data_IF_188566939443
#
_entry.id   IF_188566939443
#
_cell.length_a   1.000
_cell.length_b   1.000
_cell.length_c   1.000
_cell.angle_alpha   90.00
_cell.angle_beta   90.00
_cell.angle_gamma   90.00
#
_symmetry.space_group_name_H-M   'P 1'
#
loop_
_entity.id
_entity.type
_entity.pdbx_description
1 polymer ?
#
# COMPACT_ATOMS: atom_id res chain seq x y z
N UNK A 1 15.30 15.90 24.13
CA UNK A 1 15.53 17.28 23.29
C UNK A 1 16.58 16.08 22.16
N UNK A 2 15.58 15.52 20.83
CA UNK A 2 16.83 15.92 20.07
C UNK A 2 15.43 15.89 18.79
N UNK A 3 15.00 17.22 18.93
CA UNK A 3 14.11 17.37 17.25
C UNK A 3 14.90 16.90 16.03
N UNK A 4 15.09 15.89 15.69
CA UNK A 4 15.47 15.79 13.86
C UNK A 4 14.47 16.29 13.37
N UNK A 5 14.24 17.62 13.18
CA UNK A 5 13.63 18.48 11.71
C UNK A 5 14.90 18.64 10.73
N UNK A 6 14.87 17.25 10.21
CA UNK A 6 15.62 17.50 8.83
C UNK A 6 15.19 16.62 7.89
N UNK A 7 14.31 17.29 6.84
CA UNK A 7 14.25 17.53 5.57
C UNK A 7 12.60 18.28 5.06
N UNK A 8 12.85 19.54 4.91
CA UNK A 8 11.48 20.28 4.31
C UNK A 8 12.01 20.10 3.00
N UNK A 9 12.19 18.92 2.31
CA UNK A 9 12.15 18.83 0.74
C UNK A 9 10.46 19.49 0.56
N UNK A 10 10.40 20.70 -0.63
CA UNK A 10 8.80 21.18 -1.39
C UNK A 10 9.13 19.59 -2.36
N UNK A 11 8.14 18.89 -1.96
CA UNK A 11 7.27 18.29 -3.26
C UNK A 11 6.35 18.97 -3.82
N UNK A 12 6.91 19.43 -4.63
CA UNK A 12 5.64 19.58 -5.92
C UNK A 12 4.58 18.17 -6.60
N UNK A 13 3.41 18.14 -6.62
CA UNK A 13 2.79 17.29 -6.95
C UNK A 13 1.83 17.59 -8.27
N UNK A 14 2.12 18.93 -8.98
CA UNK A 14 2.20 19.19 -10.28
C UNK A 14 1.67 18.11 -11.36
N UNK A 15 3.06 17.40 -11.07
CA UNK A 15 2.86 15.86 -12.71
C UNK A 15 1.90 14.76 -12.16
N UNK A 16 1.84 15.35 -11.22
CA UNK A 16 0.52 14.59 -10.61
C UNK A 16 -0.94 14.99 -11.11
N UNK A 17 -1.03 16.23 -11.69
CA UNK A 17 -2.35 16.94 -11.58
C UNK A 17 -2.77 17.82 -10.13
N UNK A 18 -2.08 17.50 -9.46
CA UNK A 18 -2.41 18.05 -7.89
C UNK A 18 -2.23 19.43 -7.56
N UNK A 19 -2.99 20.67 -7.51
CA UNK A 19 -2.58 22.11 -7.37
C UNK A 19 -3.07 22.18 -6.58
N UNK A 20 -1.78 23.49 -5.60
CA UNK A 20 -1.65 24.32 -4.67
C UNK A 20 -2.15 23.49 -3.32
N UNK A 21 -1.62 22.31 -3.33
CA UNK A 21 -2.22 21.58 -1.84
C UNK A 21 -0.94 21.76 -1.02
N UNK A 22 -1.50 21.74 0.19
CA UNK A 22 -0.91 21.58 1.33
C UNK A 22 0.19 20.48 1.60
N UNK A 23 1.40 20.54 1.03
CA UNK A 23 1.81 19.04 1.62
C UNK A 23 2.34 19.04 2.61
N UNK A 24 2.41 17.97 3.31
CA UNK A 24 2.73 17.16 4.55
C UNK A 24 3.52 16.18 4.18
N UNK A 25 4.80 16.77 3.92
CA UNK A 25 5.74 15.44 3.13
C UNK A 25 6.45 14.74 4.51
N UNK A 26 7.05 13.15 3.98
CA UNK A 26 7.83 12.50 5.11
C UNK A 26 7.65 12.88 6.49
N UNK A 27 6.39 12.99 7.26
CA UNK A 27 5.88 13.11 8.54
C UNK A 27 6.22 11.99 9.35
N UNK A 28 6.55 11.96 10.81
CA UNK A 28 6.56 10.64 11.57
C UNK A 28 5.86 10.24 11.69
N UNK A 29 5.88 8.49 12.22
CA UNK A 29 4.64 7.95 13.09
C UNK A 29 3.80 8.96 14.26
N UNK A 30 4.35 9.20 15.20
CA UNK A 30 4.22 10.31 15.93
C UNK A 30 3.35 11.27 15.78
N UNK A 31 3.84 12.25 14.34
CA UNK A 31 3.32 13.54 13.95
C UNK A 31 1.83 13.00 13.18
N UNK A 32 2.02 11.49 12.47
CA UNK A 32 0.76 11.27 11.82
C UNK A 32 -0.19 10.72 12.93
N UNK A 33 -0.02 10.11 13.79
CA UNK A 33 -0.66 9.62 14.91
C UNK A 33 -1.20 11.17 15.57
N UNK A 34 -0.51 11.47 16.08
CA UNK A 34 -1.04 13.37 16.73
C UNK A 34 -2.26 13.88 15.74
N UNK A 35 -2.20 13.94 14.35
CA UNK A 35 -2.42 15.16 13.59
C UNK A 35 -4.40 13.85 13.52
N UNK A 36 -4.11 12.62 13.57
CA UNK A 36 -5.50 11.87 13.39
C UNK A 36 -5.84 12.03 14.56
N UNK A 37 -5.50 12.27 15.79
CA UNK A 37 -6.23 12.30 16.87
C UNK A 37 -6.77 13.64 17.20
N UNK A 38 -6.06 14.98 16.49
CA UNK A 38 -6.26 16.16 16.22
C UNK A 38 -7.58 16.78 15.42
N UNK A 39 -7.60 15.46 14.60
CA UNK A 39 -8.53 15.94 13.25
C UNK A 39 -9.72 15.29 13.94
N UNK A 40 -10.03 14.38 15.41
CA UNK A 40 -10.75 13.55 15.16
C UNK A 40 -11.50 12.48 14.41
N UNK A 41 -10.20 11.93 14.39
CA UNK A 41 -10.29 10.84 12.90
C UNK A 41 -9.85 9.35 13.86
N UNK A 42 -9.44 9.26 14.74
CA UNK A 42 -9.11 8.08 15.99
C UNK A 42 -9.08 8.62 17.14
N UNK A 43 -8.75 7.36 17.64
CA UNK A 43 -8.73 7.24 18.90
C UNK A 43 -6.98 6.47 19.47
N UNK A 44 -6.94 7.00 20.28
CA UNK A 44 -6.05 6.03 21.37
C UNK A 44 -6.01 5.29 22.14
N UNK A 45 -6.39 3.86 21.96
CA UNK A 45 -6.14 3.10 22.88
C UNK A 45 -5.41 3.04 24.31
N UNK A 46 -5.82 1.66 25.48
CA UNK A 46 -4.89 1.92 26.90
C UNK A 46 -3.33 1.58 26.68
N UNK A 47 -2.56 1.17 24.83
CA UNK A 47 -1.66 1.12 25.56
C UNK A 47 -0.74 1.77 24.27
N UNK A 48 -1.35 3.18 23.82
CA UNK A 48 -0.60 4.19 23.45
C UNK A 48 -0.78 3.76 21.35
N UNK A 49 -2.01 2.69 21.34
CA UNK A 49 -2.18 2.71 19.61
C UNK A 49 -2.81 3.29 19.23
N UNK A 50 -3.01 3.61 17.79
CA UNK A 50 -4.19 4.55 17.38
C UNK A 50 -5.47 3.63 16.46
N UNK A 51 -6.26 3.55 17.18
CA UNK A 51 -7.63 2.64 16.58
C UNK A 51 -8.11 4.09 15.71
N UNK A 52 -8.51 3.50 14.60
CA UNK A 52 -9.22 4.49 13.23
C UNK A 52 -10.23 3.93 12.80
N UNK A 53 -11.50 4.09 12.04
CA UNK A 53 -12.79 3.66 12.06
C UNK A 53 -12.65 3.81 10.45
N UNK A 54 -13.03 3.12 9.68
CA UNK A 54 -12.50 2.70 8.07
C UNK A 54 -13.89 3.31 7.21
N UNK A 55 -15.30 3.78 8.50
CA UNK A 55 -16.36 3.68 7.69
C UNK A 55 -17.18 2.62 6.99
N UNK A 56 -18.12 2.81 5.84
CA UNK A 56 -18.41 1.72 5.50
C UNK A 56 -17.88 0.29 5.44
N UNK A 57 -16.58 0.27 4.82
CA UNK A 57 -15.59 -0.57 3.81
C UNK A 57 -14.82 -1.11 4.68
N UNK A 58 -15.11 -2.31 6.23
CA UNK A 58 -14.18 -2.55 6.84
C UNK A 58 -13.33 -4.23 6.34
N UNK A 59 -13.78 -4.29 4.79
CA UNK A 59 -12.72 -4.88 3.82
C UNK A 59 -12.64 -4.25 2.72
N UNK A 60 -12.40 -5.23 2.19
CA UNK A 60 -11.88 -5.52 0.51
C UNK A 60 -13.13 -5.49 -0.17
N UNK A 61 -12.98 -4.46 -1.16
CA UNK A 61 -14.22 -4.86 -2.57
C UNK A 61 -13.63 -5.07 -3.53
N UNK A 62 -13.62 -6.80 -3.83
CA UNK A 62 -12.88 -7.08 -5.21
C UNK A 62 -14.04 -6.65 -6.03
N UNK A 63 -14.93 -6.65 -6.05
CA UNK A 63 -15.89 -5.94 -7.76
C UNK A 63 -15.64 -4.83 -7.36
N UNK A 64 -15.44 -3.93 -7.08
CA UNK A 64 -14.71 -2.34 -7.36
C UNK A 64 -13.16 -2.30 -7.78
N UNK A 65 -12.23 -3.89 -7.96
CA UNK A 65 -11.27 -3.61 -8.20
C UNK A 65 -10.90 -3.27 -9.53
N UNK A 66 -10.17 -2.70 -10.44
CA UNK A 66 -10.05 -2.61 -11.82
C UNK A 66 -8.78 -2.51 -11.87
N UNK A 67 -8.37 -3.06 -13.42
CA UNK A 67 -6.93 -2.79 -13.93
C UNK A 67 -7.34 -2.17 -15.23
N UNK A 68 -6.78 -1.18 -15.76
CA UNK A 68 -6.89 -0.15 -17.05
C UNK A 68 -6.24 -0.89 -18.08
N UNK A 69 -7.32 -1.80 -19.08
CA UNK A 69 -6.85 -2.26 -20.06
C UNK A 69 -6.17 -1.09 -21.32
N UNK A 70 -5.25 -1.00 -21.23
CA UNK A 70 -3.76 -0.62 -22.07
C UNK A 70 -3.05 -1.63 -23.18
N UNK A 71 -2.14 -0.96 -23.59
CA UNK A 71 -1.13 -1.62 -24.24
C UNK A 71 -0.58 -2.36 -23.59
N UNK A 72 -0.02 -2.27 -22.23
CA UNK A 72 0.79 -3.19 -21.55
C UNK A 72 0.39 -4.07 -20.87
N UNK A 73 -1.27 -3.78 -20.69
CA UNK A 73 -2.27 -5.39 -19.91
C UNK A 73 -3.06 -5.82 -20.60
N UNK A 74 -3.24 -5.32 -21.85
CA UNK A 74 -4.28 -6.13 -23.15
C UNK A 74 -4.03 -7.46 -23.10
N UNK A 75 -3.02 -7.53 -23.21
CA UNK A 75 -2.33 -9.33 -24.17
C UNK A 75 -1.80 -10.09 -22.74
N UNK A 76 -1.49 -9.68 -21.37
CA UNK A 76 -0.66 -9.67 -20.42
C UNK A 76 -1.56 -10.19 -19.62
N UNK A 77 -2.60 -9.32 -18.99
CA UNK A 77 -3.32 -9.40 -18.15
C UNK A 77 -4.85 -10.98 -18.59
N UNK A 78 -4.93 -11.72 -17.64
CA UNK A 78 -5.42 -12.70 -17.62
C UNK A 78 -6.92 -12.27 -17.05
N UNK A 79 -8.10 -11.52 -18.38
CA UNK A 79 -9.04 -11.01 -17.46
C UNK A 79 -10.60 -11.67 -17.21
N UNK A 80 -11.32 -11.50 -16.49
CA UNK A 80 -12.38 -12.00 -16.09
C UNK A 80 -13.00 -11.24 -14.62
N UNK A 81 -13.84 -12.21 -13.44
CA UNK A 81 -14.12 -11.78 -12.74
C UNK A 81 -13.73 -10.83 -11.45
N UNK A 82 -12.11 -11.56 -11.42
CA UNK A 82 -11.37 -10.65 -10.87
C UNK A 82 -10.25 -10.05 -11.51
N UNK A 83 -10.05 -9.82 -12.39
CA UNK A 83 -9.54 -8.84 -12.92
C UNK A 83 -10.71 -8.28 -14.02
N UNK A 84 -11.08 -7.12 -13.46
CA UNK A 84 -12.26 -6.35 -14.29
C UNK A 84 -11.32 -5.17 -15.07
N UNK A 85 -11.52 -5.21 -16.65
CA UNK A 85 -10.91 -3.84 -17.43
C UNK A 85 -11.86 -3.05 -17.02
N UNK A 86 -10.92 -1.82 -17.16
CA UNK A 86 -11.05 -0.20 -16.79
C UNK A 86 -10.49 0.60 -18.09
N UNK A 87 -12.04 1.29 -18.93
CA UNK A 87 -11.33 2.29 -19.93
C UNK A 87 -10.14 3.01 -19.48
N UNK A 88 -9.29 3.76 -20.12
CA UNK A 88 -8.12 4.17 -20.32
C UNK A 88 -8.28 5.81 -19.98
N UNK A 89 -10.04 6.14 -20.94
CA UNK A 89 -10.10 7.52 -21.06
C UNK A 89 -11.21 7.75 -20.19
N UNK A 90 -11.74 6.36 -19.43
CA UNK A 90 -12.22 6.91 -18.03
C UNK A 90 -11.79 6.84 -17.11
N UNK A 91 -10.39 6.05 -17.24
CA UNK A 91 -9.40 6.47 -15.64
C UNK A 91 -8.83 7.75 -15.57
N UNK A 92 -8.14 8.16 -17.07
CA UNK A 92 -7.66 9.48 -17.19
C UNK A 92 -9.08 10.73 -16.70
N UNK A 93 -10.29 10.50 -17.01
CA UNK A 93 -11.01 12.02 -16.87
C UNK A 93 -11.41 11.40 -14.84
N UNK A 94 -11.22 10.31 -14.36
CA UNK A 94 -11.35 10.17 -12.98
C UNK A 94 -10.09 10.53 -12.55
N UNK A 95 -9.39 9.82 -12.65
CA UNK A 95 -7.91 10.35 -12.26
C UNK A 95 -8.41 12.22 -11.66
N UNK A 96 -8.18 12.65 -12.63
CA UNK A 96 -8.06 14.31 -13.17
C UNK A 96 -9.74 14.85 -12.29
N UNK A 97 -10.65 14.21 -11.66
CA UNK A 97 -11.27 14.30 -10.64
C UNK A 97 -10.68 14.20 -8.87
N UNK A 98 -9.86 13.07 -9.10
CA UNK A 98 -9.39 12.72 -8.01
C UNK A 98 -8.25 13.56 -7.20
N UNK A 99 -7.55 13.91 -8.43
CA UNK A 99 -6.53 15.00 -8.22
C UNK A 99 -7.17 16.25 -8.24
N UNK A 100 -8.00 16.99 -9.01
CA UNK A 100 -8.60 17.91 -8.44
C UNK A 100 -8.82 17.94 -6.96
N UNK A 101 -9.78 17.16 -6.35
CA UNK A 101 -10.39 17.21 -5.26
C UNK A 101 -9.32 17.20 -4.10
N UNK A 102 -8.02 16.56 -4.57
CA UNK A 102 -7.21 17.19 -3.67
C UNK A 102 -6.69 18.09 -3.68
N UNK A 103 -6.19 18.88 -4.57
CA UNK A 103 -6.02 20.50 -5.01
C UNK A 103 -6.44 21.11 -4.09
N UNK A 104 -5.76 22.26 -3.71
CA UNK A 104 -6.09 22.94 -2.98
C UNK A 104 -6.33 22.55 -0.88
N UNK A 105 -6.12 21.35 -0.74
CA UNK A 105 -6.45 20.41 0.41
C UNK A 105 -4.67 20.64 1.62
N UNK A 106 -5.07 20.10 2.47
CA UNK A 106 -3.98 19.36 3.07
C UNK A 106 -3.73 17.85 3.08
N UNK A 107 -2.64 17.60 2.12
CA UNK A 107 -2.65 16.13 1.71
C UNK A 107 -1.30 15.66 2.31
N UNK A 108 -0.74 14.21 2.51
CA UNK A 108 0.34 13.39 3.28
C UNK A 108 1.04 12.54 1.92
N UNK A 109 2.04 13.17 1.87
CA UNK A 109 3.26 12.45 1.12
C UNK A 109 4.24 11.75 1.50
N UNK A 110 4.32 10.41 1.13
CA UNK A 110 5.64 9.39 1.88
C UNK A 110 6.12 8.61 0.83
N UNK A 111 7.26 8.84 0.41
CA UNK A 111 8.14 8.00 -0.16
C UNK A 111 8.50 7.15 0.66
N UNK A 112 8.19 5.49 -0.38
CA UNK A 112 8.74 4.83 0.49
C UNK A 112 9.60 3.14 -0.43
N UNK A 113 9.50 2.43 0.00
CA UNK A 113 9.73 1.23 -1.28
C UNK A 113 8.84 -0.26 -0.57
N UNK A 114 8.62 -1.09 -1.76
CA UNK A 114 8.21 -2.44 -1.59
C UNK A 114 9.62 -3.02 -2.22
N UNK A 115 9.72 -4.16 -2.11
CA UNK A 115 10.92 -5.71 -2.17
C UNK A 115 12.25 -5.03 -1.67
N UNK A 116 12.63 -6.08 -1.00
CA UNK A 116 13.62 -5.54 0.20
C UNK A 116 15.07 -5.78 -0.17
N UNK A 117 14.62 -6.88 -1.63
CA UNK A 117 16.00 -6.97 -2.50
C UNK A 117 16.28 -5.78 -3.31
N UNK A 118 16.97 -5.47 -3.06
CA UNK A 118 17.67 -4.12 -3.81
C UNK A 118 17.58 -4.56 -5.24
N UNK A 119 17.73 -5.24 -6.42
CA UNK A 119 17.68 -5.73 -7.74
C UNK A 119 16.22 -5.57 -7.79
N UNK A 120 15.39 -5.67 -7.20
CA UNK A 120 13.75 -5.92 -6.84
C UNK A 120 13.37 -4.31 -6.87
N UNK A 121 13.60 -4.04 -5.69
CA UNK A 121 13.25 -2.79 -5.25
C UNK A 121 12.17 -1.83 -6.33
N UNK A 122 10.76 -1.40 -5.81
CA UNK A 122 9.87 -0.24 -6.63
C UNK A 122 10.10 0.88 -5.83
N UNK A 123 10.22 1.79 -6.08
CA UNK A 123 10.43 3.01 -5.36
C UNK A 123 8.89 3.59 -5.57
N UNK A 124 8.10 3.83 -4.35
CA UNK A 124 6.56 3.94 -4.19
C UNK A 124 6.27 5.56 -3.62
N UNK A 125 5.85 6.56 -4.48
CA UNK A 125 5.17 7.50 -3.51
C UNK A 125 4.14 7.21 -3.35
N UNK A 126 3.44 7.37 -2.02
CA UNK A 126 1.94 7.84 -1.55
C UNK A 126 1.53 9.30 -1.29
N UNK A 127 0.51 9.15 -1.88
CA UNK A 127 -0.29 10.76 -1.90
C UNK A 127 -1.72 10.48 -1.02
N UNK A 128 -1.60 10.87 0.39
CA UNK A 128 -3.08 9.88 1.24
C UNK A 128 -3.75 11.52 1.24
N UNK A 129 -5.16 11.84 1.16
CA UNK A 129 -5.66 12.72 1.76
C UNK A 129 -5.95 12.88 3.20
N UNK A 130 -5.79 11.40 4.02
CA UNK A 130 -5.65 11.53 5.51
C UNK A 130 -4.16 11.16 6.08
N UNK A 131 -4.12 11.35 7.44
CA UNK A 131 -2.71 10.78 7.97
C UNK A 131 -2.69 9.85 8.84
N UNK A 132 -3.85 9.06 8.82
CA UNK A 132 -3.61 7.59 9.08
C UNK A 132 -3.73 6.84 7.98
N UNK A 133 -3.90 7.23 6.83
CA UNK A 133 -3.62 6.10 5.44
C UNK A 133 -2.18 6.76 5.15
N UNK A 134 -1.78 7.56 5.94
CA UNK A 134 -0.29 7.51 5.31
C UNK A 134 0.63 7.14 6.41
N UNK A 135 0.46 6.92 7.90
CA UNK A 135 0.67 6.13 8.30
C UNK A 135 0.95 4.41 8.48
N UNK A 136 -0.48 4.17 7.90
CA UNK A 136 -0.69 2.95 7.58
C UNK A 136 0.58 2.47 6.18
N UNK A 137 0.53 3.18 5.55
CA UNK A 137 2.13 3.03 4.63
C UNK A 137 3.30 3.25 5.12
N UNK A 138 3.29 4.38 6.36
CA UNK A 138 4.67 3.75 6.73
C UNK A 138 5.00 2.91 7.78
N UNK A 139 4.10 1.68 7.93
CA UNK A 139 4.38 0.76 8.79
C UNK A 139 4.28 -0.29 7.59
N UNK A 140 3.53 -0.29 6.42
CA UNK A 140 3.55 -1.40 5.67
C UNK A 140 4.79 -1.55 4.37
N UNK A 141 4.95 -0.40 4.10
CA UNK A 141 6.22 0.20 2.82
C UNK A 141 7.63 0.22 3.69
N UNK A 142 8.67 -0.02 3.14
CA UNK A 142 9.97 0.12 3.85
C UNK A 142 10.39 1.38 3.33
N UNK A 143 10.86 1.78 4.73
CA UNK A 143 11.35 3.17 4.78
C UNK A 143 12.86 3.30 3.83
N UNK A 144 12.74 4.34 3.15
CA UNK A 144 14.11 4.75 2.56
C UNK A 144 14.94 5.67 3.95
N UNK A 145 16.12 5.43 4.03
CA UNK A 145 17.23 6.36 4.64
C UNK A 145 17.22 7.78 4.32
N UNK A 146 17.29 8.66 5.25
CA UNK A 146 17.56 9.97 4.97
C UNK A 146 17.91 10.37 3.63
N UNK A 147 19.40 9.76 3.64
CA UNK A 147 20.49 10.32 2.36
C UNK A 147 19.67 9.51 1.09
N UNK A 148 18.72 8.08 1.01
CA UNK A 148 18.11 7.96 -0.32
C UNK A 148 16.90 8.77 -0.33
N UNK A 149 16.29 9.22 0.22
CA UNK A 149 15.47 10.86 -0.08
C UNK A 149 15.75 12.03 -0.76
N UNK A 150 17.06 12.01 -0.68
CA UNK A 150 17.55 12.93 -1.20
C UNK A 150 17.18 13.47 -2.94
N UNK A 151 17.38 12.29 -3.75
CA UNK A 151 17.13 11.63 -5.13
C UNK A 151 16.00 10.45 -5.26
N UNK A 152 15.15 10.62 -4.59
CA UNK A 152 14.27 9.64 -4.60
C UNK A 152 13.23 9.82 -5.68
N UNK A 153 13.42 9.07 -6.85
CA UNK A 153 12.32 9.05 -7.83
C UNK A 153 10.92 8.00 -7.89
N UNK A 154 9.93 8.32 -7.81
CA UNK A 154 9.33 7.36 -7.86
C UNK A 154 8.68 6.59 -8.81
N UNK A 155 8.91 5.17 -8.88
CA UNK A 155 8.34 4.33 -10.38
C UNK A 155 7.10 4.22 -10.21
N UNK A 156 6.02 4.22 -8.93
CA UNK A 156 4.73 3.88 -8.65
C UNK A 156 4.33 4.94 -7.75
N UNK A 157 2.90 5.42 -8.19
CA UNK A 157 2.42 6.83 -7.51
C UNK A 157 1.20 5.69 -6.94
N UNK A 158 0.73 6.16 -5.63
CA UNK A 158 -0.42 5.46 -4.92
C UNK A 158 -1.36 6.46 -4.55
N UNK A 159 -2.39 6.88 -5.00
CA UNK A 159 -3.41 8.29 -4.37
C UNK A 159 -4.50 7.45 -4.15
N UNK A 160 -4.69 7.98 -2.68
CA UNK A 160 -5.66 7.33 -1.97
C UNK A 160 -6.55 8.65 -1.37
N UNK A 161 -7.60 8.74 -2.28
CA UNK A 161 -9.00 9.52 -1.42
C UNK A 161 -10.07 8.81 -0.79
N UNK A 162 -10.30 8.27 0.40
CA UNK A 162 -11.22 8.05 0.83
C UNK A 162 -12.47 8.79 1.14
N UNK A 163 -12.46 10.04 0.70
CA UNK A 163 -13.60 10.48 1.20
C UNK A 163 -14.59 11.13 -0.55
N UNK A 164 -13.71 10.91 -1.38
CA UNK A 164 -14.09 11.22 -2.94
C UNK A 164 -14.70 9.93 -3.06
N UNK A 165 -16.17 10.32 -3.59
CA UNK A 165 -17.08 9.38 -4.19
C UNK A 165 -16.89 9.22 -5.94
N UNK A 166 -17.00 8.53 -6.36
CA UNK A 166 -17.09 8.43 -7.78
C UNK A 166 -18.36 8.32 -8.29
N UNK A 167 -19.34 8.84 -9.30
CA UNK A 167 -20.53 8.66 -9.91
C UNK A 167 -20.60 7.52 -11.06
N UNK A 168 -21.14 6.01 -10.73
CA UNK A 168 -21.00 5.30 -11.50
C UNK A 168 -21.64 5.63 -12.61
N UNK A 169 -22.86 6.57 -12.69
CA UNK A 169 -23.51 7.06 -14.03
C UNK A 169 -22.43 7.64 -15.07
N UNK A 170 -21.46 8.33 -14.71
CA UNK A 170 -20.22 9.08 -15.43
C UNK A 170 -18.65 8.34 -15.52
N UNK A 171 -18.26 8.11 -14.21
CA UNK A 171 -17.10 7.70 -14.02
C UNK A 171 -16.61 5.99 -14.98
N UNK A 172 -17.70 5.52 -14.71
CA UNK A 172 -17.29 3.98 -15.11
C UNK A 172 -17.02 3.05 -14.18
N UNK A 173 -16.95 3.62 -12.94
CA UNK A 173 -16.87 2.31 -11.79
C UNK A 173 -17.98 1.52 -11.58
N UNK A 174 -18.08 0.68 -10.50
CA UNK A 174 -19.57 -0.40 -10.46
C UNK A 174 -20.39 0.91 -9.20
N UNK A 175 -19.77 1.29 -8.51
CA UNK A 175 -20.54 2.17 -7.22
C UNK A 175 -19.41 2.53 -7.03
N UNK A 176 -19.95 3.67 -5.75
CA UNK A 176 -19.07 5.06 -5.28
C UNK A 176 -17.27 4.48 -4.80
N UNK A 177 -17.37 3.28 -4.52
CA UNK A 177 -15.64 3.29 -4.48
C UNK A 177 -15.29 2.31 -5.16
N UNK A 178 -13.64 2.62 -5.63
CA UNK A 178 -13.08 2.02 -6.68
C UNK A 178 -11.92 2.13 -6.07
N UNK A 179 -11.07 1.07 -6.62
CA UNK A 179 -9.31 0.70 -6.44
C UNK A 179 -8.92 0.00 -7.94
N UNK A 180 -8.34 1.23 -8.50
CA UNK A 180 -8.15 0.93 -10.09
C UNK A 180 -6.27 1.56 -10.50
N UNK A 181 -5.96 -0.16 -11.02
CA UNK A 181 -4.52 0.14 -11.31
C UNK A 181 -4.03 0.67 -12.79
N UNK A 182 -3.38 1.37 -13.03
CA UNK A 182 -3.20 1.93 -14.27
C UNK A 182 -1.45 1.58 -14.48
N UNK A 183 -1.27 1.00 -15.50
CA UNK A 183 0.52 0.35 -15.42
C UNK A 183 1.11 1.19 -16.64
N UNK A 184 0.41 1.72 -17.39
CA UNK A 184 1.05 2.88 -17.98
C UNK A 184 1.52 4.22 -17.48
N UNK A 185 0.37 4.70 -16.36
CA UNK A 185 0.70 5.60 -15.71
C UNK A 185 1.36 5.62 -14.24
N UNK A 186 1.49 4.39 -14.19
CA UNK A 186 2.37 3.43 -12.76
C UNK A 186 1.61 4.24 -11.65
N UNK A 187 0.12 3.74 -11.80
CA UNK A 187 -0.67 4.49 -10.46
C UNK A 187 -1.94 3.34 -9.69
N UNK A 188 -1.47 3.43 -8.41
CA UNK A 188 -2.63 3.14 -8.13
C UNK A 188 -3.84 3.70 -7.51
N UNK A 189 -4.60 4.13 -7.80
CA UNK A 189 -6.02 5.20 -7.54
C UNK A 189 -7.40 4.58 -6.59
N UNK A 190 -7.17 4.56 -5.89
CA UNK A 190 -8.30 4.53 -4.33
C UNK A 190 -8.93 5.71 -4.34
N UNK A 191 -10.44 5.67 -4.05
CA UNK A 191 -11.25 6.49 -3.69
C UNK A 191 -12.53 5.52 -2.83
N UNK A 192 -13.34 6.35 -2.19
CA UNK A 192 -14.75 6.27 -1.44
C UNK A 192 -14.68 4.80 -0.50
N UNK A 193 -13.08 4.37 -0.20
CA UNK A 193 -13.23 3.59 0.89
C UNK A 193 -11.99 3.59 1.72
N UNK A 194 -12.44 3.63 3.07
CA UNK A 194 -11.23 3.97 3.99
C UNK A 194 -10.57 2.90 4.65
N UNK A 195 -10.95 1.24 3.84
CA UNK A 195 -9.66 0.37 4.08
C UNK A 195 -8.56 0.28 3.90
N UNK A 196 -7.64 0.58 4.68
CA UNK A 196 -6.69 0.51 4.24
C UNK A 196 -5.77 -0.39 3.51
N UNK A 197 -6.10 -1.41 3.31
CA UNK A 197 -5.88 -2.80 2.85
C UNK A 197 -5.79 -2.59 1.09
N UNK A 198 -6.76 -1.63 0.55
CA UNK A 198 -6.71 -1.18 -0.55
C UNK A 198 -5.34 -1.14 -0.94
N UNK A 199 -4.78 0.07 -0.24
CA UNK A 199 -3.28 0.38 -0.75
C UNK A 199 -1.80 -1.14 -0.78
N UNK A 200 -2.24 -1.63 0.63
CA UNK A 200 -1.14 -2.85 0.46
C UNK A 200 -1.24 -3.84 -0.73
N UNK A 201 -2.86 -4.03 -1.01
CA UNK A 201 -3.16 -5.27 -1.82
C UNK A 201 -3.19 -4.24 -3.60
N UNK A 202 -3.50 -3.54 -3.64
CA UNK A 202 -3.25 -2.47 -4.71
C UNK A 202 -1.50 -2.18 -5.51
N UNK A 203 -0.64 -2.63 -4.69
CA UNK A 203 0.95 -2.44 -4.62
C UNK A 203 1.44 -3.76 -4.91
N UNK A 204 1.02 -4.96 -4.13
CA UNK A 204 1.01 -6.27 -4.51
C UNK A 204 0.77 -6.37 -5.58
N UNK A 205 -0.92 -6.13 -6.08
CA UNK A 205 -1.00 -6.68 -7.23
C UNK A 205 -0.50 -6.18 -8.49
N UNK A 206 0.12 -4.99 -8.55
CA UNK A 206 1.62 -4.70 -9.69
C UNK A 206 2.20 -5.62 -9.53
N UNK A 207 2.85 -5.62 -8.06
CA UNK A 207 4.22 -6.74 -7.85
C UNK A 207 3.90 -7.95 -8.85
N UNK A 208 2.80 -8.40 -8.67
CA UNK A 208 2.20 -10.11 -8.98
C UNK A 208 1.97 -9.98 -10.89
N UNK A 209 2.23 -8.56 -11.34
CA UNK A 209 2.49 -8.84 -12.54
C UNK A 209 3.64 -8.65 -13.09
N UNK A 210 4.29 -7.34 -12.65
CA UNK A 210 5.60 -6.60 -12.85
C UNK A 210 6.45 -7.69 -12.62
N UNK A 211 6.81 -8.35 -11.55
CA UNK A 211 7.82 -9.63 -11.18
C UNK A 211 7.70 -10.64 -12.34
N UNK A 212 6.99 -11.26 -12.98
CA UNK A 212 6.74 -12.41 -13.83
C UNK A 212 6.67 -11.96 -14.92
N UNK A 213 6.37 -11.00 -15.44
CA UNK A 213 6.36 -10.43 -16.94
C UNK A 213 7.82 -9.68 -17.24
N UNK A 214 8.25 -8.66 -16.33
CA UNK A 214 9.41 -7.90 -16.11
C UNK A 214 10.96 -8.23 -15.41
N UNK A 215 10.76 -8.92 -14.57
CA UNK A 215 11.85 -8.83 -13.63
C UNK A 215 12.16 -10.75 -13.72
N UNK A 216 11.84 -11.94 -14.20
CA UNK A 216 11.50 -12.89 -14.07
C UNK A 216 11.47 -13.79 -12.67
N UNK A 217 10.97 -13.33 -11.66
CA UNK A 217 10.77 -13.31 -10.57
C UNK A 217 9.33 -13.94 -10.27
N UNK A 218 9.03 -14.78 -9.06
CA UNK A 218 7.97 -15.46 -8.88
C UNK A 218 7.24 -14.54 -7.62
N UNK A 219 6.51 -13.90 -8.01
CA UNK A 219 5.64 -12.95 -6.77
C UNK A 219 4.43 -13.82 -5.66
N UNK A 220 4.45 -13.93 -4.43
CA UNK A 220 4.40 -15.26 -3.53
C UNK A 220 3.02 -14.68 -2.67
N UNK A 221 1.71 -15.28 -2.58
CA UNK A 221 0.74 -14.53 -0.95
C UNK A 221 1.47 -16.14 -0.12
N UNK A 222 2.14 -15.52 0.74
CA UNK A 222 2.53 -16.83 1.47
C UNK A 222 3.06 -15.99 3.18
N UNK A 223 3.42 -16.48 4.03
CA UNK A 223 4.54 -16.25 5.16
C UNK A 223 5.60 -16.83 4.87
N UNK A 224 6.94 -16.50 5.34
CA UNK A 224 8.15 -16.85 5.21
C UNK A 224 8.94 -16.69 6.28
N UNK A 225 10.11 -17.76 6.73
CA UNK A 225 11.20 -17.48 7.82
C UNK A 225 12.00 -18.21 8.08
N UNK A 226 13.07 -18.08 8.50
CA UNK A 226 14.62 -18.44 8.02
C UNK A 226 15.11 -18.93 9.47
N UNK A 227 15.76 -20.14 9.25
CA UNK A 227 16.38 -21.38 10.74
C UNK A 227 17.49 -20.58 10.82
N UNK A 228 18.55 -20.85 11.95
CA UNK A 228 19.47 -21.21 12.01
C UNK A 228 20.69 -21.44 10.92
N UNK A 229 20.04 -22.44 10.29
CA UNK A 229 21.23 -22.92 9.27
C UNK A 229 20.92 -22.33 7.74
N UNK A 230 20.39 -21.41 8.23
CA UNK A 230 19.41 -20.32 6.57
C UNK A 230 18.85 -21.04 6.04
N UNK A 231 18.20 -22.36 6.42
CA UNK A 231 17.38 -22.80 5.76
C UNK A 231 15.61 -22.26 5.60
N UNK A 232 15.04 -21.54 4.66
CA UNK A 232 14.55 -21.23 4.52
C UNK A 232 12.63 -21.98 4.07
N UNK A 233 11.59 -21.57 5.12
CA UNK A 233 10.37 -22.06 4.84
C UNK A 233 9.49 -21.14 4.28
N UNK A 234 8.11 -21.70 3.68
CA UNK A 234 7.35 -20.75 2.65
C UNK A 234 6.04 -21.36 3.02
N UNK A 235 5.07 -20.68 3.91
CA UNK A 235 3.58 -20.85 4.47
C UNK A 235 2.74 -20.31 3.15
N UNK A 236 1.89 -21.01 1.98
CA UNK A 236 0.86 -20.67 1.69
C UNK A 236 -0.41 -21.38 2.18
N UNK A 237 -1.14 -20.50 2.30
CA UNK A 237 -2.49 -20.38 2.84
C UNK A 237 -3.28 -19.27 2.71
N UNK A 238 -4.97 -19.30 2.38
CA UNK A 238 -6.19 -18.43 2.87
C UNK A 238 -6.51 -17.41 4.24
N UNK A 239 -6.50 -16.55 4.27
CA UNK A 239 -7.25 -16.07 5.69
C UNK A 239 -7.85 -17.02 6.22
N UNK A 240 -7.11 -17.07 8.14
CA UNK A 240 -7.27 -18.22 8.67
C UNK A 240 -6.91 -19.51 8.78
N UNK A 241 -5.52 -19.88 8.21
CA UNK A 241 -5.09 -21.25 7.49
C UNK A 241 -4.10 -21.50 8.48
N UNK A 242 -4.19 -20.59 9.58
CA UNK A 242 -2.49 -20.78 10.17
C UNK A 242 -1.24 -20.15 9.91
N UNK A 243 -1.20 -19.16 8.39
CA UNK A 243 -0.01 -18.69 7.83
C UNK A 243 0.55 -18.18 8.74
N UNK A 244 0.28 -17.04 9.88
CA UNK A 244 0.44 -16.32 10.42
C UNK A 244 1.31 -16.80 11.87
N UNK A 245 0.13 -17.99 12.36
CA UNK A 245 0.74 -18.70 13.69
C UNK A 245 1.77 -19.55 13.55
N UNK A 246 1.69 -20.07 11.87
CA UNK A 246 3.26 -21.32 11.96
C UNK A 246 4.28 -20.52 11.47
N UNK A 247 4.03 -19.47 11.05
CA UNK A 247 5.55 -18.46 10.52
C UNK A 247 6.12 -17.88 11.97
N UNK A 248 5.63 -18.07 12.76
CA UNK A 248 5.81 -16.85 14.31
C UNK A 248 6.68 -18.32 15.42
N UNK A 249 7.36 -19.25 14.45
CA UNK A 249 8.26 -19.65 15.40
C UNK A 249 9.01 -18.87 15.85
N UNK A 250 9.13 -19.32 17.08
CA UNK A 250 10.12 -18.19 18.34
C UNK A 250 11.98 -19.27 17.98
N UNK A 251 12.20 -20.51 17.39
CA UNK A 251 13.05 -20.51 16.62
C UNK A 251 14.04 -20.24 15.87
N UNK A 252 12.76 -19.29 14.51
CA UNK A 252 12.87 -19.09 13.43
C UNK A 252 12.95 -17.36 13.53
N UNK A 253 13.78 -17.03 12.22
CA UNK A 253 13.44 -15.42 12.13
C UNK A 253 12.47 -14.82 11.14
N UNK A 254 11.59 -14.72 11.09
CA UNK A 254 10.44 -13.73 10.74
C UNK A 254 10.96 -13.33 9.18
N UNK A 255 10.72 -13.33 8.10
CA UNK A 255 11.02 -12.79 6.98
C UNK A 255 9.82 -11.85 6.51
N UNK A 256 8.53 -12.25 6.16
CA UNK A 256 7.54 -11.77 6.79
C UNK A 256 6.05 -12.40 6.30
N UNK A 257 4.92 -11.57 6.82
CA UNK A 257 3.69 -12.76 7.12
C UNK A 257 2.71 -12.89 5.82
N UNK A 258 3.07 -12.14 4.97
CA UNK A 258 1.95 -12.26 3.51
C UNK A 258 2.59 -12.00 2.18
N UNK A 259 3.30 -11.44 1.74
CA UNK A 259 3.51 -10.93 0.36
C UNK A 259 5.44 -11.04 0.27
N UNK A 260 5.51 -11.98 -0.53
CA UNK A 260 7.40 -12.60 -1.38
C UNK A 260 7.31 -12.70 -2.51
N UNK A 261 8.91 -12.18 -2.97
CA UNK A 261 9.19 -12.77 -4.14
C UNK A 261 10.25 -13.76 -4.09
N UNK A 262 10.54 -14.45 -5.08
CA UNK A 262 11.31 -15.12 -5.53
C UNK A 262 12.55 -15.42 -6.29
N UNK A 263 13.41 -14.88 -6.07
CA UNK A 263 14.08 -15.26 -7.94
C UNK A 263 15.13 -16.43 -8.28
N UNK A 264 15.37 -15.77 -9.22
CA UNK A 264 15.90 -16.99 -10.36
C UNK A 264 17.09 -17.42 -9.49
N UNK A 265 18.05 -16.77 -8.67
CA UNK A 265 19.13 -17.25 -8.20
C UNK A 265 18.33 -17.61 -6.41
N UNK A 266 17.56 -18.30 -6.29
CA UNK A 266 17.23 -18.97 -5.12
C UNK A 266 17.13 -18.06 -4.10
N UNK A 267 16.72 -16.81 -4.10
CA UNK A 267 16.61 -16.15 -3.05
C UNK A 267 15.15 -15.46 -3.14
N UNK A 268 14.53 -15.60 -1.02
CA UNK A 268 13.42 -15.24 -1.05
C UNK A 268 13.45 -14.11 -0.49
N UNK A 269 12.72 -12.69 -0.94
CA UNK A 269 12.45 -11.60 -0.14
C UNK A 269 11.34 -10.99 0.08
N UNK A 270 11.28 -10.22 1.25
CA UNK A 270 9.57 -9.40 1.97
C UNK A 270 9.51 -8.77 0.74
N UNK A 271 8.32 -7.85 0.40
CA UNK A 271 7.57 -6.83 -0.25
C UNK A 271 7.68 -5.69 0.87
N UNK A 272 7.15 -6.15 1.92
CA UNK A 272 6.94 -5.21 3.21
C UNK A 272 7.95 -4.98 3.79
N UNK A 273 7.59 -3.92 5.02
CA UNK A 273 8.38 -3.01 5.85
C UNK A 273 7.85 -3.08 7.23
N UNK A 274 6.42 -4.25 7.10
CA UNK A 274 5.50 -4.53 8.38
C UNK A 274 4.60 -5.38 8.33
N UNK A 275 3.32 -5.63 9.12
CA UNK A 275 2.56 -6.73 9.31
C UNK A 275 0.99 -6.75 9.55
N UNK A 276 0.27 -6.88 8.41
CA UNK A 276 -1.32 -6.25 8.59
C UNK A 276 -2.02 -7.14 9.35
N UNK A 277 -1.14 -7.93 10.80
CA UNK A 277 -2.31 -9.09 11.33
C UNK A 277 -3.86 -8.64 11.64
N UNK A 278 -5.11 -9.76 11.49
CA UNK A 278 -6.32 -9.63 12.33
C UNK A 278 -5.94 -9.93 13.82
N UNK A 279 -7.07 -8.88 14.38
CA UNK A 279 -6.79 -8.63 15.79
C UNK A 279 -8.10 -9.41 16.71
N UNK A 280 -8.91 -10.01 15.71
CA UNK A 280 -9.98 -10.66 16.66
C UNK A 280 -9.87 -11.93 17.32
N UNK A 281 -10.40 -11.48 18.47
CA UNK A 281 -9.79 -12.69 19.65
C UNK A 281 -8.51 -12.72 19.86
N UNK A 282 -7.43 -12.06 19.89
CA UNK A 282 -6.56 -12.02 19.89
C UNK A 282 -6.28 -11.95 21.19
N UNK A 283 -5.38 -13.06 21.89
CA UNK A 283 -5.29 -13.08 23.09
C UNK A 283 -3.85 -13.17 23.43
N UNK A 284 -2.82 -12.28 24.42
CA UNK A 284 -1.63 -12.49 24.75
C UNK A 284 -0.89 -13.78 24.86
N UNK A 285 -1.58 -14.79 25.21
CA UNK A 285 -1.76 -16.31 25.24
C UNK A 285 -1.17 -17.27 24.32
N UNK A 286 -2.29 -16.61 22.95
CA UNK A 286 -2.42 -17.25 21.73
C UNK A 286 -1.28 -16.61 20.97
N UNK A 287 -0.81 -15.41 20.87
CA UNK A 287 -0.25 -14.56 20.33
C UNK A 287 0.60 -13.62 20.50
N UNK A 288 1.39 -14.20 21.62
CA UNK A 288 2.37 -12.70 22.32
C UNK A 288 3.16 -12.18 21.82
N UNK A 289 3.42 -12.87 19.96
CA UNK A 289 4.84 -11.44 19.64
C UNK A 289 3.57 -10.56 18.31
N UNK A 290 2.47 -10.39 18.41
CA UNK A 290 1.13 -10.00 18.06
C UNK A 290 0.74 -8.83 18.67
#
# INVERSE_FOLDING_TARGET
>A
MDTNTLFSQSISLKELGIENAKVRYQLSADELHAITLQLGQGVENSTGALAINTGEFTGRSPQDRFIVRDSITEDQVWWGNVNIPFSSDAFEKLYNKVTQFLSNKEVFVRDAYVCSDPNYRLNVRVVTETAWSNLFCYNMFLRPEDSELANFTPEWTVVCAPSFMADPAVDGTRQSNFAILDFTKKIALIGGTGYTGEMKKGIFSALNFILPVFKNALPMHCSANVGEEGDTAIFFGLSGTGKTTLSADPERKLIGDDEHGWTAENTVFNFEGGCYAKVINLTEENEPDI
#
